data_IF_509261997907
#
_entry.id   IF_509261997907
#
_cell.length_a   1.000
_cell.length_b   1.000
_cell.length_c   1.000
_cell.angle_alpha   90.00
_cell.angle_beta   90.00
_cell.angle_gamma   90.00
#
_symmetry.space_group_name_H-M   'P 1'
#
loop_
_entity.id
_entity.type
_entity.pdbx_description
1 polymer ?
#
# COMPACT_ATOMS: atom_id res chain seq x y z
N UNK A 1 -17.11 -8.36 18.49
CA UNK A 1 -16.50 -8.91 16.89
C UNK A 1 -17.54 -8.75 16.10
N UNK A 2 -17.06 -7.61 15.17
CA UNK A 2 -18.22 -7.29 13.99
C UNK A 2 -17.67 -8.52 12.80
N UNK A 3 -18.35 -9.04 13.07
CA UNK A 3 -18.58 -10.00 11.09
C UNK A 3 -19.79 -9.29 10.59
N UNK A 4 -19.02 -8.50 9.92
CA UNK A 4 -20.45 -8.18 9.45
C UNK A 4 -20.43 -8.51 7.81
N UNK A 5 -21.69 -9.96 7.54
CA UNK A 5 -22.30 -10.00 6.54
C UNK A 5 -21.50 -11.02 5.83
N UNK A 6 -19.93 -11.86 6.69
CA UNK A 6 -18.96 -12.74 6.44
C UNK A 6 -17.62 -12.05 6.00
N UNK A 7 -18.17 -10.71 5.86
CA UNK A 7 -16.58 -10.16 6.08
C UNK A 7 -15.87 -9.72 7.22
N UNK A 8 -14.30 -9.98 7.85
CA UNK A 8 -13.97 -9.97 8.50
C UNK A 8 -12.69 -8.52 8.56
N UNK A 9 -12.07 -7.86 9.25
CA UNK A 9 -11.58 -6.57 9.21
C UNK A 9 -10.14 -7.69 9.86
N UNK A 10 -9.42 -7.53 9.61
CA UNK A 10 -8.20 -7.94 10.19
C UNK A 10 -7.00 -6.63 10.13
N UNK A 11 -6.56 -6.43 11.29
CA UNK A 11 -5.01 -5.25 11.04
C UNK A 11 -4.00 -6.47 11.14
N UNK A 12 -3.28 -6.00 9.37
CA UNK A 12 -2.59 -7.24 9.13
C UNK A 12 -0.95 -6.99 9.46
N UNK A 13 -0.69 -7.93 10.40
CA UNK A 13 0.99 -7.23 11.34
C UNK A 13 1.95 -7.62 10.03
N UNK A 14 3.09 -6.71 10.45
CA UNK A 14 4.04 -6.68 9.86
C UNK A 14 5.24 -7.98 9.13
N UNK A 15 5.43 -8.18 7.98
CA UNK A 15 6.07 -9.44 7.60
C UNK A 15 4.83 -10.53 6.75
N UNK A 16 3.85 -9.73 7.34
CA UNK A 16 2.77 -11.07 6.90
C UNK A 16 2.38 -9.97 5.54
N UNK A 17 2.10 -11.88 4.67
CA UNK A 17 1.87 -11.39 2.97
C UNK A 17 0.16 -11.34 3.55
N UNK A 18 -0.66 -10.84 2.74
CA UNK A 18 -2.01 -10.70 2.24
C UNK A 18 -2.83 -12.35 2.92
N UNK A 19 -2.54 -13.07 1.72
CA UNK A 19 -2.52 -14.57 2.05
C UNK A 19 -2.14 -15.06 3.28
N UNK A 20 -1.38 -14.77 3.74
CA UNK A 20 -0.82 -15.23 5.06
C UNK A 20 -2.17 -15.21 6.18
N UNK A 21 -2.22 -13.81 5.77
CA UNK A 21 -3.99 -13.29 6.58
C UNK A 21 -5.31 -14.12 6.10
N UNK A 22 -5.32 -14.55 4.80
CA UNK A 22 -6.02 -15.42 4.23
C UNK A 22 -6.47 -16.55 4.97
N UNK A 23 -5.30 -17.41 4.76
CA UNK A 23 -4.72 -18.60 5.79
C UNK A 23 -5.21 -18.20 7.20
N UNK A 24 -4.61 -17.78 7.81
CA UNK A 24 -5.03 -17.72 9.31
C UNK A 24 -7.02 -17.43 9.66
N UNK A 25 -7.05 -16.44 8.66
CA UNK A 25 -8.81 -16.22 9.00
C UNK A 25 -9.43 -17.46 8.62
N UNK A 26 -9.20 -18.54 7.86
CA UNK A 26 -9.66 -19.76 7.34
C UNK A 26 -9.09 -20.65 8.13
N UNK A 27 -8.35 -21.13 8.88
CA UNK A 27 -7.82 -21.70 10.20
C UNK A 27 -8.83 -21.58 11.06
N UNK A 28 -8.69 -20.39 11.72
CA UNK A 28 -9.21 -19.63 12.89
C UNK A 28 -10.76 -19.56 13.14
N UNK A 29 -11.50 -19.26 12.56
CA UNK A 29 -12.76 -19.19 12.05
C UNK A 29 -13.39 -20.44 10.91
N UNK A 30 -12.62 -21.24 10.54
CA UNK A 30 -13.26 -22.71 10.04
C UNK A 30 -13.97 -22.39 8.84
N UNK A 31 -13.63 -21.61 8.40
CA UNK A 31 -14.19 -21.75 7.17
C UNK A 31 -14.14 -22.09 5.89
N UNK A 32 -14.66 -22.43 5.01
CA UNK A 32 -14.66 -23.54 3.68
C UNK A 32 -13.58 -22.24 2.81
N UNK A 33 -14.50 -21.29 2.62
CA UNK A 33 -13.71 -20.08 1.84
C UNK A 33 -13.52 -19.26 2.26
N UNK A 34 -12.08 -18.16 1.60
CA UNK A 34 -11.61 -17.17 2.26
C UNK A 34 -10.96 -16.71 1.22
N UNK A 35 -11.33 -15.02 1.19
CA UNK A 35 -10.40 -14.23 0.17
C UNK A 35 -10.59 -13.11 0.37
N UNK A 36 -9.30 -12.30 0.13
CA UNK A 36 -9.22 -10.71 0.81
C UNK A 36 -9.55 -9.78 -0.36
N UNK A 37 -10.01 -8.13 -0.09
CA UNK A 37 -10.18 -7.50 -0.75
C UNK A 37 -9.62 -6.09 -1.18
N UNK A 38 -8.37 -6.76 -1.53
CA UNK A 38 -7.06 -5.76 -2.06
C UNK A 38 -5.90 -5.74 -1.38
N UNK A 39 -4.72 -6.34 -1.88
CA UNK A 39 -3.36 -6.72 -1.58
C UNK A 39 -3.06 -5.21 -0.48
N UNK A 40 -1.97 -5.84 0.42
CA UNK A 40 -1.28 -5.24 1.44
C UNK A 40 -0.01 -5.72 1.22
N UNK A 41 1.31 -5.17 1.08
CA UNK A 41 2.57 -5.14 0.98
C UNK A 41 3.33 -6.19 2.26
N UNK A 42 3.60 -7.18 2.07
CA UNK A 42 4.11 -7.46 3.42
C UNK A 42 4.99 -6.34 4.60
N UNK A 43 5.60 -5.25 3.79
CA UNK A 43 6.12 -4.14 4.90
C UNK A 43 5.12 -3.52 4.89
N UNK A 44 4.06 -3.50 4.59
CA UNK A 44 2.58 -2.64 4.66
C UNK A 44 1.83 -3.24 6.38
N UNK A 45 0.77 -2.48 6.90
CA UNK A 45 0.61 -3.33 8.04
C UNK A 45 -0.90 -2.08 7.80
N UNK A 46 -1.42 -2.66 8.64
CA UNK A 46 -3.16 -2.56 8.31
C UNK A 46 -4.23 -3.10 8.14
N UNK A 47 -5.57 -2.19 8.01
CA UNK A 47 -6.66 -2.93 7.36
C UNK A 47 -6.37 -3.65 6.44
N UNK A 48 -7.14 -4.81 6.34
CA UNK A 48 -7.19 -5.75 5.32
C UNK A 48 -8.76 -6.81 5.34
N UNK A 49 -9.54 -6.44 4.63
CA UNK A 49 -10.76 -7.25 4.73
C UNK A 49 -10.58 -8.73 4.11
N UNK A 50 -11.20 -9.34 4.76
CA UNK A 50 -10.96 -11.06 4.35
C UNK A 50 -12.83 -11.42 4.17
N UNK A 51 -13.09 -11.65 3.09
CA UNK A 51 -14.65 -12.17 2.84
C UNK A 51 -14.77 -13.81 2.96
N UNK A 52 -15.37 -14.46 3.63
CA UNK A 52 -15.51 -15.68 3.54
C UNK A 52 -17.05 -16.16 3.32
N UNK A 53 -16.71 -17.47 2.39
CA UNK A 53 -17.88 -18.27 2.20
C UNK A 53 -18.48 -17.63 0.88
N UNK A 54 -19.72 -17.31 1.01
CA UNK A 54 -20.93 -16.60 0.55
C UNK A 54 -20.87 -14.99 0.33
N UNK A 55 -19.83 -14.10 1.60
CA UNK A 55 -19.44 -13.17 1.16
C UNK A 55 -18.44 -13.53 -0.15
N UNK A 56 -17.51 -13.90 -0.10
CA UNK A 56 -16.37 -14.01 -1.49
C UNK A 56 -16.93 -13.39 -2.59
N UNK A 57 -18.37 -13.43 -2.96
CA UNK A 57 -18.92 -12.66 -4.04
C UNK A 57 -18.70 -11.05 -4.53
N UNK A 58 -18.12 -10.50 -3.09
CA UNK A 58 -18.64 -9.13 -2.82
C UNK A 58 -17.54 -8.18 -2.85
N UNK A 59 -16.12 -9.42 -2.99
CA UNK A 59 -14.52 -8.91 -3.03
C UNK A 59 -14.42 -7.89 -4.20
N UNK A 60 -15.27 -8.09 -5.52
CA UNK A 60 -15.02 -7.69 -6.38
C UNK A 60 -15.47 -5.96 -6.49
N UNK A 61 -16.79 -5.94 -5.44
CA UNK A 61 -17.09 -4.48 -5.49
C UNK A 61 -16.48 -3.48 -3.76
N UNK A 62 -15.83 -4.39 -2.94
CA UNK A 62 -14.73 -3.97 -2.17
C UNK A 62 -13.40 -3.26 -2.76
N UNK A 63 -13.14 -4.09 -3.62
CA UNK A 63 -11.72 -3.93 -4.34
C UNK A 63 -11.78 -1.91 -4.75
N UNK A 64 -12.69 -1.67 -5.45
CA UNK A 64 -13.21 -0.56 -6.14
C UNK A 64 -13.40 0.68 -4.73
N UNK A 65 -13.48 0.41 -3.49
CA UNK A 65 -13.99 1.35 -2.63
C UNK A 65 -12.98 2.26 -2.48
N UNK A 66 -12.92 3.69 -2.13
CA UNK A 66 -11.46 4.54 -1.21
C UNK A 66 -10.94 3.56 -0.53
N UNK A 67 -9.76 3.87 0.05
CA UNK A 67 -8.77 3.40 0.96
C UNK A 67 -8.60 4.98 1.35
N UNK A 68 -7.65 4.37 2.46
CA UNK A 68 -6.99 5.86 3.59
C UNK A 68 -5.34 4.76 3.95
N UNK A 69 -4.38 5.57 4.03
CA UNK A 69 -2.86 5.11 4.32
C UNK A 69 -2.55 5.91 4.67
N UNK A 70 -1.27 5.83 6.26
CA UNK A 70 -0.70 6.71 6.64
C UNK A 70 0.79 6.19 6.11
N UNK A 71 1.71 6.76 5.16
CA UNK A 71 2.64 6.58 4.16
C UNK A 71 3.90 7.88 4.66
N UNK A 72 4.82 7.13 5.11
CA UNK A 72 5.70 7.54 5.89
C UNK A 72 6.78 7.33 4.55
N UNK A 73 7.40 8.59 3.74
CA UNK A 73 8.55 8.58 2.59
C UNK A 73 9.82 9.00 3.56
N UNK A 74 10.67 8.53 2.76
CA UNK A 74 12.07 8.57 2.97
C UNK A 74 12.86 9.81 1.99
N UNK A 75 13.24 10.67 2.33
CA UNK A 75 13.70 11.68 1.34
C UNK A 75 14.90 11.42 1.23
N UNK A 76 15.87 11.84 0.22
CA UNK A 76 16.76 11.80 -0.24
C UNK A 76 17.62 10.29 -0.87
N UNK A 77 16.78 9.50 -0.46
CA UNK A 77 17.13 7.87 -1.09
C UNK A 77 16.57 7.27 -1.74
N UNK A 78 16.64 6.33 -2.47
CA UNK A 78 15.90 5.09 -3.06
C UNK A 78 16.11 3.63 -3.04
N UNK A 79 15.54 2.71 -3.26
CA UNK A 79 15.37 1.45 -3.19
C UNK A 79 15.08 0.83 -4.29
N UNK A 80 15.22 -0.25 -4.78
CA UNK A 80 15.13 -1.43 -5.74
C UNK A 80 13.47 -1.56 -6.41
N UNK A 81 13.06 -1.64 -4.95
CA UNK A 81 11.30 -2.09 -4.50
C UNK A 81 10.71 -0.73 -4.61
N UNK A 82 11.32 0.63 -4.59
CA UNK A 82 10.54 1.32 -4.07
C UNK A 82 9.71 1.74 -2.30
N UNK A 83 10.37 0.84 -1.57
CA UNK A 83 9.77 0.07 -0.03
C UNK A 83 11.28 0.07 0.36
N UNK A 84 11.13 -0.35 1.85
CA UNK A 84 12.46 -0.46 2.59
C UNK A 84 12.69 -2.09 2.65
N UNK A 85 12.13 -2.91 1.20
CA UNK A 85 12.96 -4.09 1.09
C UNK A 85 14.30 -4.28 0.61
N UNK A 86 14.86 -3.65 0.06
CA UNK A 86 16.28 -3.21 -0.10
C UNK A 86 17.16 -2.77 0.59
N UNK A 87 18.23 -2.21 0.61
CA UNK A 87 19.15 -1.28 1.08
C UNK A 87 19.14 -0.31 0.52
N UNK A 88 18.61 1.18 0.98
CA UNK A 88 18.41 2.68 0.28
C UNK A 88 20.06 3.03 -0.58
N UNK A 89 19.66 3.72 -1.15
CA UNK A 89 20.89 4.07 -2.02
C UNK A 89 20.74 5.81 -2.10
N UNK A 90 21.46 6.19 -1.32
CA UNK A 90 21.99 8.13 -1.38
C UNK A 90 21.60 8.49 -2.99
N UNK A 91 20.62 9.16 -3.14
CA UNK A 91 20.28 10.43 -4.37
C UNK A 91 20.75 11.10 -4.25
N UNK A 92 20.52 12.18 -3.45
CA UNK A 92 20.53 13.90 -2.99
C UNK A 92 20.29 14.02 -2.12
N UNK A 93 21.10 14.97 -1.05
CA UNK A 93 20.71 15.27 0.07
C UNK A 93 18.96 16.05 -0.09
N UNK A 94 18.21 15.61 0.77
CA UNK A 94 16.84 16.57 0.47
C UNK A 94 16.85 18.25 0.47
N UNK A 95 16.33 18.84 0.36
CA UNK A 95 15.99 20.26 0.56
C UNK A 95 15.28 20.38 1.45
N UNK A 96 15.86 21.98 2.39
CA UNK A 96 15.11 22.32 3.33
C UNK A 96 13.68 23.05 2.49
N UNK A 97 12.65 22.25 2.76
CA UNK A 97 11.41 23.13 1.99
C UNK A 97 10.69 24.03 2.58
N UNK A 98 10.17 24.95 2.52
CA UNK A 98 9.07 25.76 3.03
C UNK A 98 7.88 25.03 2.98
N UNK A 99 6.71 25.51 4.11
CA UNK A 99 5.83 24.75 3.90
C UNK A 99 4.91 25.13 2.40
N UNK A 100 4.87 26.53 2.41
CA UNK A 100 4.30 26.38 1.08
C UNK A 100 4.89 25.79 -0.13
N UNK A 101 5.87 25.60 -0.47
CA UNK A 101 6.72 24.91 -1.56
C UNK A 101 6.53 22.98 -1.28
N UNK A 102 5.75 22.73 -0.14
CA UNK A 102 5.57 21.18 0.10
C UNK A 102 4.33 21.12 -0.26
N UNK A 103 3.30 21.99 0.40
CA UNK A 103 1.96 22.22 -0.44
C UNK A 103 1.80 22.22 -1.46
N UNK A 104 2.54 23.15 -2.63
CA UNK A 104 2.26 23.22 -3.51
C UNK A 104 3.10 21.88 -4.28
N UNK A 105 3.75 20.85 -3.87
CA UNK A 105 4.17 19.90 -4.70
C UNK A 105 3.32 19.08 -4.34
N UNK A 106 2.56 18.35 -3.22
CA UNK A 106 2.00 17.52 -3.06
C UNK A 106 0.28 17.76 -3.53
N UNK A 107 -0.05 18.94 -3.85
CA UNK A 107 -1.22 19.27 -4.56
C UNK A 107 -0.77 18.72 -5.76
N UNK A 108 0.72 18.15 -6.59
CA UNK A 108 0.27 18.24 -8.32
C UNK A 108 -0.09 16.51 -8.07
N UNK A 109 -0.07 16.03 -6.90
CA UNK A 109 -0.38 14.25 -6.75
C UNK A 109 -2.04 14.43 -6.36
N UNK A 110 -2.50 15.27 -6.03
CA UNK A 110 -4.18 14.90 -6.14
C UNK A 110 -4.54 15.23 -7.27
N UNK A 111 -6.04 14.38 -7.30
CA UNK A 111 -6.71 14.41 -8.57
C UNK A 111 -6.36 13.32 -9.35
N UNK A 112 -6.61 13.05 -10.83
CA UNK A 112 -6.83 11.82 -11.67
C UNK A 112 -5.02 12.14 -12.26
N UNK A 113 -4.43 11.15 -11.79
CA UNK A 113 -3.14 11.41 -12.08
C UNK A 113 -2.23 10.21 -12.35
N UNK A 114 -1.28 10.23 -13.68
CA UNK A 114 -0.94 9.01 -14.45
C UNK A 114 0.32 8.66 -13.57
N UNK A 115 0.17 7.18 -12.82
CA UNK A 115 1.21 6.33 -11.92
C UNK A 115 1.68 5.15 -13.47
N UNK A 116 2.88 5.15 -13.36
CA UNK A 116 3.65 4.17 -13.13
C UNK A 116 3.45 2.83 -12.34
N UNK A 117 2.79 1.82 -12.37
CA UNK A 117 2.88 0.53 -11.97
C UNK A 117 4.44 0.18 -11.17
N UNK A 118 4.97 0.05 -9.74
CA UNK A 118 6.24 -0.39 -9.46
C UNK A 118 6.72 -2.03 -10.35
N UNK A 119 7.67 -2.24 -10.14
CA UNK A 119 8.18 -3.16 -10.93
C UNK A 119 7.79 -4.79 -10.64
N UNK A 120 7.64 -4.62 -8.61
CA UNK A 120 8.16 -5.55 -7.81
C UNK A 120 6.17 -5.38 -6.84
N UNK A 121 5.25 -5.18 -8.09
CA UNK A 121 3.81 -5.49 -8.32
C UNK A 121 3.11 -6.95 -8.39
N UNK A 122 2.04 -7.20 -8.21
CA UNK A 122 1.09 -8.05 -8.61
C UNK A 122 0.65 -8.15 -9.88
N UNK A 123 0.98 -7.22 -10.99
CA UNK A 123 0.49 -7.28 -12.29
C UNK A 123 1.23 -8.41 -12.78
N UNK A 124 0.11 -8.80 -14.47
CA UNK A 124 0.39 -9.60 -15.40
C UNK A 124 1.14 -8.78 -16.07
N UNK A 125 2.35 -9.34 -17.25
CA UNK A 125 3.40 -8.95 -17.81
C UNK A 125 3.51 -10.27 -18.73
N UNK A 126 3.28 -10.34 -20.11
CA UNK A 126 3.25 -11.40 -20.86
C UNK A 126 3.17 -12.87 -20.30
N UNK A 127 2.07 -13.29 -19.13
CA UNK A 127 1.68 -14.06 -18.16
C UNK A 127 2.19 -14.00 -16.84
N UNK A 128 3.33 -13.70 -17.16
CA UNK A 128 3.80 -13.91 -15.65
C UNK A 128 4.01 -12.89 -14.91
N UNK A 129 4.12 -13.14 -13.64
CA UNK A 129 3.69 -11.96 -12.39
C UNK A 129 4.36 -10.65 -12.90
N UNK A 130 4.50 -9.83 -12.63
CA UNK A 130 5.61 -8.47 -12.62
C UNK A 130 6.95 -8.43 -11.48
N UNK A 131 6.30 -8.76 -10.29
CA UNK A 131 7.28 -8.91 -9.49
C UNK A 131 8.43 -10.25 -9.84
N UNK A 132 7.58 -11.31 -10.36
CA UNK A 132 8.64 -12.50 -9.89
C UNK A 132 9.54 -12.17 -11.48
N UNK A 133 9.56 -11.14 -12.90
CA UNK A 133 10.64 -10.84 -13.64
C UNK A 133 11.38 -9.52 -12.85
N UNK A 134 10.73 -9.01 -12.19
CA UNK A 134 11.92 -8.08 -11.53
C UNK A 134 12.74 -8.83 -10.43
N UNK A 135 12.28 -10.03 -9.60
CA UNK A 135 13.45 -10.70 -9.21
C UNK A 135 14.62 -11.72 -9.87
N UNK A 136 14.21 -11.90 -11.22
CA UNK A 136 14.56 -12.09 -11.99
C UNK A 136 15.95 -11.20 -12.84
N UNK A 137 15.69 -10.36 -12.70
CA UNK A 137 16.24 -9.48 -13.20
C UNK A 137 16.07 -8.58 -14.50
N UNK A 138 15.03 -9.02 -15.04
CA UNK A 138 14.10 -8.44 -15.87
C UNK A 138 13.21 -7.11 -15.29
N UNK A 139 13.26 -5.98 -15.78
CA UNK A 139 12.65 -5.22 -16.01
C UNK A 139 11.24 -5.35 -16.54
N UNK A 140 9.85 -5.24 -16.08
CA UNK A 140 8.83 -5.23 -16.68
C UNK A 140 8.20 -4.00 -17.27
N UNK A 141 7.98 -4.54 -18.40
CA UNK A 141 7.19 -2.88 -19.27
C UNK A 141 5.70 -2.84 -18.82
N UNK A 142 5.76 -1.68 -17.55
CA UNK A 142 4.14 -1.48 -16.83
C UNK A 142 4.21 -0.08 -17.31
N UNK A 143 3.09 0.24 -18.37
CA UNK A 143 2.49 1.42 -18.77
C UNK A 143 2.10 2.24 -17.93
N UNK A 144 2.05 3.77 -18.01
CA UNK A 144 1.11 4.81 -16.68
C UNK A 144 -0.04 4.33 -17.13
N UNK A 145 -1.06 4.31 -15.72
CA UNK A 145 -2.32 4.11 -15.96
C UNK A 145 -2.86 5.22 -14.95
N UNK A 146 -4.06 5.56 -15.30
CA UNK A 146 -5.14 6.78 -14.57
C UNK A 146 -5.47 6.23 -13.15
N UNK A 147 -4.76 6.86 -12.30
CA UNK A 147 -5.36 6.43 -10.93
C UNK A 147 -6.09 7.70 -10.02
N UNK A 148 -6.77 7.43 -9.23
CA UNK A 148 -7.30 8.86 -8.53
C UNK A 148 -7.09 8.89 -7.15
N UNK A 149 -6.59 9.83 -6.96
CA UNK A 149 -5.70 10.27 -5.35
C UNK A 149 -7.07 11.31 -4.84
N UNK A 150 -7.60 11.38 -4.08
CA UNK A 150 -8.78 11.93 -3.46
C UNK A 150 -7.85 13.26 -2.57
N UNK A 151 -6.96 12.87 -1.99
CA UNK A 151 -6.42 13.73 -0.89
C UNK A 151 -5.74 13.34 -0.26
N UNK A 152 -4.08 14.25 -0.39
CA UNK A 152 -3.18 14.10 0.71
C UNK A 152 -2.83 15.59 1.65
N UNK A 153 -2.49 14.84 2.57
CA UNK A 153 -2.57 15.49 4.00
C UNK A 153 -1.26 14.96 4.77
N UNK A 154 -0.36 16.56 4.93
CA UNK A 154 1.06 16.49 5.37
C UNK A 154 0.43 16.01 6.99
N UNK A 155 1.33 15.02 7.43
CA UNK A 155 0.90 14.92 9.04
C UNK A 155 2.11 15.33 9.70
N UNK A 156 3.14 14.59 9.08
CA UNK A 156 4.59 15.50 9.70
C UNK A 156 5.48 15.84 8.49
N UNK A 157 6.22 16.67 8.99
CA UNK A 157 7.41 16.88 8.33
C UNK A 157 8.60 17.01 8.89
N UNK A 158 10.28 16.12 8.25
CA UNK A 158 10.99 16.65 8.77
C UNK A 158 12.00 16.58 7.21
N UNK A 159 13.42 17.17 6.95
CA UNK A 159 14.05 17.12 6.02
C UNK A 159 14.05 15.87 5.30
N UNK A 160 14.22 14.71 5.97
CA UNK A 160 14.06 13.16 5.38
C UNK A 160 13.31 12.27 5.74
N UNK A 161 12.04 12.41 6.56
CA UNK A 161 11.05 11.81 6.97
C UNK A 161 9.49 12.98 6.50
N UNK A 162 9.00 12.78 5.77
CA UNK A 162 7.53 13.04 5.55
C UNK A 162 6.13 11.94 5.76
N UNK A 163 5.46 11.85 6.86
CA UNK A 163 4.58 11.35 6.63
C UNK A 163 3.08 11.94 6.66
N UNK A 164 2.38 11.62 5.67
CA UNK A 164 1.46 11.83 4.83
C UNK A 164 -0.12 10.90 5.13
N UNK A 165 -1.10 11.18 5.32
CA UNK A 165 -2.12 10.88 5.54
C UNK A 165 -2.53 10.44 4.00
N UNK A 166 -2.72 9.71 2.80
CA UNK A 166 -3.33 10.00 1.67
C UNK A 166 -4.47 8.51 1.62
N UNK A 167 -5.76 9.90 0.94
CA UNK A 167 -6.92 8.90 0.31
C UNK A 167 -7.04 8.82 -0.99
N UNK A 168 -7.09 7.62 -1.25
CA UNK A 168 -7.21 7.46 -2.19
C UNK A 168 -8.01 6.17 -3.12
N UNK A 169 -8.39 5.95 -3.97
CA UNK A 169 -8.99 4.99 -5.39
C UNK A 169 -8.25 3.84 -5.12
N UNK A 170 -9.22 2.72 -5.90
CA UNK A 170 -8.45 1.32 -6.88
C UNK A 170 -7.03 1.85 -7.48
N UNK A 171 -5.66 0.65 -6.96
CA UNK A 171 -4.89 0.78 -8.26
C UNK A 171 -3.54 2.08 -8.09
N UNK A 172 -3.83 2.82 -7.25
CA UNK A 172 -3.00 3.38 -6.36
C UNK A 172 -1.74 2.79 -5.50
N UNK A 173 -0.48 2.79 -6.25
CA UNK A 173 0.90 2.76 -5.59
C UNK A 173 1.28 3.32 -4.64
N UNK A 174 1.15 3.04 -3.31
CA UNK A 174 2.20 4.37 -2.80
C UNK A 174 3.51 4.37 -2.10
N UNK A 175 4.17 3.59 -2.94
CA UNK A 175 5.68 3.04 -3.66
C UNK A 175 5.73 4.05 -4.50
N UNK A 176 5.28 3.88 -5.56
CA UNK A 176 5.28 4.88 -7.43
C UNK A 176 4.96 6.13 -6.63
N UNK A 177 3.60 6.60 -5.73
CA UNK A 177 3.61 8.02 -5.45
C UNK A 177 5.40 8.51 -4.69
N UNK A 178 5.31 7.97 -3.82
CA UNK A 178 6.63 8.22 -2.32
C UNK A 178 7.70 8.84 -3.68
N UNK A 179 7.90 7.60 -4.51
CA UNK A 179 9.46 8.20 -5.79
C UNK A 179 8.77 9.10 -6.97
N UNK A 180 7.56 9.49 -7.01
CA UNK A 180 6.81 10.25 -7.54
C UNK A 180 7.10 11.86 -7.13
N UNK A 181 7.01 11.92 -5.80
CA UNK A 181 7.32 13.19 -4.95
C UNK A 181 8.51 13.19 -4.64
N UNK A 182 9.67 12.61 -4.15
CA UNK A 182 10.83 12.63 -4.62
C UNK A 182 11.82 12.92 -5.46
N UNK A 183 11.02 12.69 -6.85
CA UNK A 183 11.49 12.95 -8.06
C UNK A 183 10.87 14.76 -8.04
N UNK A 184 9.57 14.78 -8.00
CA UNK A 184 9.18 16.25 -7.99
C UNK A 184 10.23 17.61 -6.88
N UNK A 185 10.47 16.97 -5.88
CA UNK A 185 11.67 17.34 -5.28
C UNK A 185 12.88 17.63 -5.25
N UNK A 186 12.88 16.43 -6.37
CA UNK A 186 14.43 16.25 -6.96
C UNK A 186 15.87 15.82 -6.37
N UNK A 187 14.90 15.13 -4.94
CA UNK A 187 15.85 14.31 -4.31
C UNK A 187 16.15 13.08 -4.42
N UNK A 188 15.12 12.23 -4.90
CA UNK A 188 14.55 10.69 -4.62
C UNK A 188 13.82 10.39 -3.64
N UNK A 189 13.22 9.44 -3.22
CA UNK A 189 12.55 8.93 -2.08
C UNK A 189 11.64 7.39 -2.04
N UNK A 190 11.65 6.89 -1.08
CA UNK A 190 10.98 5.32 -0.89
C UNK A 190 9.98 5.19 0.25
N UNK A 191 9.10 4.48 0.04
CA UNK A 191 8.46 3.89 0.79
C UNK A 191 8.71 3.64 2.29
N UNK A 192 9.11 4.11 3.58
CA UNK A 192 9.66 3.55 4.19
C UNK A 192 8.92 3.07 5.29
N UNK A 193 7.21 3.43 5.30
CA UNK A 193 6.30 3.04 6.41
C UNK A 193 5.05 2.90 5.67
N UNK A 194 4.66 1.96 5.91
CA UNK A 194 2.65 2.05 5.29
C UNK A 194 1.81 1.48 6.28
N UNK A 195 1.13 1.91 6.49
CA UNK A 195 -0.48 1.60 7.52
C UNK A 195 -1.19 2.37 6.86
N UNK A 196 -2.12 0.95 6.34
CA UNK A 196 -4.03 0.58 6.03
C UNK A 196 -4.81 1.23 6.73
N UNK A 197 -5.28 2.86 7.05
CA UNK A 197 -6.63 2.88 8.34
C UNK A 197 -8.12 2.32 8.17
N UNK A 198 -8.11 2.39 6.54
CA UNK A 198 -9.84 2.96 5.83
C UNK A 198 -9.78 1.97 4.88
N UNK A 199 -11.09 1.09 4.53
CA UNK A 199 -11.53 0.44 3.02
C UNK A 199 -12.73 0.25 3.31
N UNK A 200 -13.48 1.43 2.48
CA UNK A 200 -14.95 2.39 2.34
C UNK A 200 -15.79 2.39 3.80
N UNK A 201 -16.57 1.84 4.15
CA UNK A 201 -17.10 2.00 5.24
C UNK A 201 -15.99 1.08 7.16
N UNK A 202 -15.01 0.42 6.99
CA UNK A 202 -14.14 -0.20 7.33
C UNK A 202 -13.26 0.79 7.98
N UNK A 203 -13.01 0.72 9.40
CA UNK A 203 -11.73 1.62 9.79
C UNK A 203 -10.97 0.10 10.80
N UNK A 204 -9.56 0.73 10.91
CA UNK A 204 -8.64 -0.07 11.65
C UNK A 204 -9.07 -0.54 13.01
N UNK A 205 -9.83 0.51 13.61
CA UNK A 205 -10.28 0.34 15.01
C UNK A 205 -11.63 -0.97 15.34
N UNK A 206 -11.79 -1.60 13.87
CA UNK A 206 -12.89 -2.77 14.32
C UNK A 206 -11.96 -3.91 13.66
N UNK A 207 -10.91 -3.94 13.47
CA UNK A 207 -9.98 -5.10 13.02
C UNK A 207 -9.33 -5.76 14.05
N UNK A 208 -9.67 -6.95 13.98
CA UNK A 208 -9.04 -7.87 15.05
C UNK A 208 -7.80 -7.90 14.31
N UNK A 209 -6.57 -8.45 15.90
CA UNK A 209 -5.39 -8.46 15.57
C UNK A 209 -5.08 -9.95 15.68
N UNK A 210 -3.94 -10.76 14.41
CA UNK A 210 -3.58 -12.33 14.51
C UNK A 210 -3.30 -12.30 15.71
N UNK A 211 -3.30 -12.86 16.69
CA UNK A 211 -2.36 -13.81 17.46
C UNK A 211 -0.75 -13.90 17.18
N UNK A 212 -0.08 -13.26 17.81
CA UNK A 212 1.49 -13.29 17.40
C UNK A 212 2.00 -14.36 17.11
N UNK A 213 1.62 -15.54 18.08
CA UNK A 213 1.78 -16.92 18.15
C UNK A 213 1.68 -17.94 16.83
N UNK A 214 0.22 -17.52 16.35
CA UNK A 214 0.15 -17.97 15.04
C UNK A 214 0.20 -17.78 13.81
N UNK A 215 1.22 -17.17 13.35
CA UNK A 215 1.71 -17.48 12.11
C UNK A 215 1.52 -18.52 11.33
N UNK A 216 1.05 -18.48 10.20
CA UNK A 216 0.60 -19.90 9.20
C UNK A 216 1.78 -19.85 8.59
N UNK A 217 2.69 -21.18 8.73
CA UNK A 217 3.64 -21.34 7.69
C UNK A 217 2.94 -21.28 6.23
#
# INVERSE_FOLDING_TARGET
>A
MVVMEGVIAVDKPWGWTSFAVVRWVRRHYKVRKAGHAGTLDPLATGLLLVATDAATRKIAEMQVWEKEYYALLRMGFETLSGDAEYPPQPVKPSPMLSPAERRAILARFEGCVWQRPPAFSALKVGGRRAYALARAGEIPNLPPRPVQIYQIQEVFYERERWLLRVRCGKGVYLRSLAQDIGQAVGCGAYLGALRRTRIGPYTIDQAIQPDALTRPH
#
